data_IF_575906477187
#
_entry.id   IF_575906477187
#
_cell.length_a   1.000
_cell.length_b   1.000
_cell.length_c   1.000
_cell.angle_alpha   90.00
_cell.angle_beta   90.00
_cell.angle_gamma   90.00
#
_symmetry.space_group_name_H-M   'P 1'
#
loop_
_entity.id
_entity.type
_entity.pdbx_description
1 polymer ?
#
# COMPACT_ATOMS: atom_id res chain seq x y z
N UNK A 1 -11.00 23.33 -10.69
CA UNK A 1 -9.67 22.67 -11.12
C UNK A 1 -8.98 22.87 -9.54
N UNK A 2 -9.37 21.32 -8.95
CA UNK A 2 -8.57 21.67 -7.49
C UNK A 2 -7.76 21.33 -7.86
N UNK A 3 -6.44 22.24 -7.38
CA UNK A 3 -4.61 22.30 -7.56
C UNK A 3 -4.24 21.46 -5.84
N UNK A 4 -3.86 20.71 -6.63
CA UNK A 4 -3.50 19.28 -5.80
C UNK A 4 -2.18 20.32 -4.65
N UNK A 5 -1.62 20.33 -3.83
CA UNK A 5 -0.98 20.55 -2.83
C UNK A 5 0.23 19.85 -2.99
N UNK A 6 1.21 19.70 -3.79
CA UNK A 6 2.35 18.96 -3.67
C UNK A 6 2.88 19.48 -2.81
N UNK A 7 2.94 18.97 -1.43
CA UNK A 7 4.25 19.88 -0.65
C UNK A 7 5.02 18.38 -0.23
N UNK A 8 6.05 18.08 -0.40
CA UNK A 8 6.97 16.87 -0.22
C UNK A 8 6.82 16.89 1.36
N UNK A 9 6.40 15.55 1.61
CA UNK A 9 6.75 14.62 2.99
C UNK A 9 8.32 14.32 2.71
N UNK A 10 9.84 14.97 2.92
CA UNK A 10 10.46 14.12 2.41
C UNK A 10 11.41 13.33 2.59
N UNK A 11 10.77 12.52 2.84
CA UNK A 11 11.03 11.06 3.03
C UNK A 11 9.66 10.11 2.80
N UNK A 12 10.52 9.45 1.25
CA UNK A 12 9.58 7.96 0.73
C UNK A 12 9.34 7.30 1.93
N UNK A 13 8.76 6.31 2.05
CA UNK A 13 8.15 4.84 2.89
C UNK A 13 9.58 3.91 2.87
N UNK A 14 10.14 3.62 3.38
CA UNK A 14 11.02 2.50 3.73
C UNK A 14 10.76 0.91 3.82
N UNK A 15 11.49 -0.09 3.21
CA UNK A 15 10.92 -1.15 3.43
C UNK A 15 10.11 -1.60 4.84
N UNK A 16 11.20 -0.98 5.74
CA UNK A 16 10.36 -1.68 7.41
C UNK A 16 9.19 -0.65 7.83
N UNK A 17 9.14 0.63 7.19
CA UNK A 17 7.67 0.97 7.52
C UNK A 17 6.57 0.96 6.64
N UNK A 18 6.74 -0.08 5.19
CA UNK A 18 6.07 -0.36 4.96
C UNK A 18 5.35 -1.71 5.29
N UNK A 19 6.45 -2.64 5.84
CA UNK A 19 6.10 -3.62 6.53
C UNK A 19 5.31 -3.47 7.38
N UNK A 20 5.48 -2.88 8.79
CA UNK A 20 4.50 -2.02 9.92
C UNK A 20 3.67 -1.89 9.68
N UNK A 21 3.15 -0.93 8.41
CA UNK A 21 2.12 0.00 7.96
C UNK A 21 1.28 -1.28 7.95
N UNK A 22 1.34 -2.42 6.73
CA UNK A 22 0.56 -3.27 6.52
C UNK A 22 0.38 -4.23 7.39
N UNK A 23 1.26 -4.47 7.92
CA UNK A 23 0.98 -5.34 9.88
C UNK A 23 0.33 -4.78 10.68
N UNK A 24 -0.33 -3.47 10.59
CA UNK A 24 -0.94 -2.91 11.62
C UNK A 24 0.26 -2.64 12.41
N UNK A 25 1.26 -2.72 12.54
CA UNK A 25 1.80 -2.25 13.48
C UNK A 25 2.35 -0.88 13.75
N UNK A 26 2.38 0.12 13.01
CA UNK A 26 2.43 1.58 13.06
C UNK A 26 1.42 1.98 14.51
N UNK A 27 1.92 3.16 14.89
CA UNK A 27 0.97 3.61 15.40
C UNK A 27 -0.29 4.91 14.85
N UNK A 28 -1.27 4.47 15.28
CA UNK A 28 -1.99 5.46 14.44
C UNK A 28 -1.90 6.88 13.93
N UNK A 29 -0.98 7.55 14.65
CA UNK A 29 -0.51 8.92 13.67
C UNK A 29 0.21 8.79 12.67
N UNK A 30 1.02 7.81 12.63
CA UNK A 30 2.58 7.28 11.74
C UNK A 30 1.50 6.28 10.88
N UNK A 31 0.69 5.62 10.88
CA UNK A 31 -0.39 4.62 9.73
C UNK A 31 -0.84 5.97 8.90
N UNK A 32 -2.08 7.27 9.92
CA UNK A 32 -2.36 8.25 8.76
C UNK A 32 -1.57 9.04 8.26
N UNK A 33 -0.18 9.22 8.53
CA UNK A 33 0.91 10.15 7.71
C UNK A 33 1.18 9.22 6.65
N UNK A 34 1.14 7.77 6.66
CA UNK A 34 2.01 7.08 5.90
C UNK A 34 0.54 7.33 4.75
N UNK A 35 -0.63 6.89 5.02
CA UNK A 35 -1.86 6.88 4.18
C UNK A 35 -1.68 8.21 3.30
N UNK A 36 -1.89 9.55 3.93
CA UNK A 36 -2.04 10.42 3.23
C UNK A 36 -0.49 11.01 2.48
N UNK A 37 0.76 10.31 2.07
CA UNK A 37 1.72 9.73 1.19
C UNK A 37 1.69 8.91 0.00
N UNK A 38 0.97 8.07 1.01
CA UNK A 38 0.48 7.24 -0.59
C UNK A 38 -0.24 7.46 -1.25
N UNK A 39 -1.72 8.55 -1.17
CA UNK A 39 -2.28 8.58 -2.44
C UNK A 39 -1.43 9.80 -3.37
N UNK A 40 -0.53 10.60 -2.98
CA UNK A 40 -0.09 11.11 -4.06
C UNK A 40 1.44 10.59 -4.32
N UNK A 41 1.80 9.04 -4.40
CA UNK A 41 3.35 8.59 -4.15
C UNK A 41 3.04 7.16 -4.73
N UNK A 42 3.21 7.16 -5.98
CA UNK A 42 3.34 5.74 -6.91
C UNK A 42 4.51 4.96 -5.80
N UNK A 43 5.32 5.24 -6.36
CA UNK A 43 6.74 4.43 -5.59
C UNK A 43 6.60 3.84 -4.65
N UNK A 44 5.63 4.87 -3.45
CA UNK A 44 5.80 3.84 -1.87
C UNK A 44 4.65 3.14 -2.15
N UNK A 45 3.48 3.43 -2.59
CA UNK A 45 2.39 2.64 -3.19
C UNK A 45 2.65 1.20 -3.94
N UNK A 46 3.30 1.06 -4.67
CA UNK A 46 4.36 -0.35 -5.25
C UNK A 46 4.89 -0.89 -3.98
N UNK A 47 5.73 -0.01 -3.31
CA UNK A 47 6.44 -0.96 -2.20
C UNK A 47 5.47 -1.41 -1.07
N UNK A 48 4.14 -0.92 -0.97
CA UNK A 48 3.69 -0.71 0.16
C UNK A 48 2.37 -2.38 -0.37
N UNK A 49 2.75 -2.52 -1.61
CA UNK A 49 1.61 -3.24 -2.25
C UNK A 49 2.39 -4.66 -2.12
N UNK A 50 3.64 -4.52 -2.70
CA UNK A 50 4.72 -5.52 -2.75
C UNK A 50 4.86 -6.52 -1.36
N UNK A 51 4.86 -5.32 0.04
CA UNK A 51 5.03 -5.88 0.95
C UNK A 51 3.27 -6.28 1.56
N UNK A 52 2.78 -6.01 1.27
CA UNK A 52 0.94 -6.63 1.50
C UNK A 52 1.19 -8.10 0.50
N UNK A 53 1.56 -8.35 -0.53
CA UNK A 53 2.01 -9.51 -0.82
C UNK A 53 2.69 -10.47 -0.66
N UNK A 54 3.92 -10.18 -0.08
CA UNK A 54 4.87 -10.95 0.61
C UNK A 54 4.27 -11.38 2.37
N UNK A 55 3.61 -10.59 3.03
CA UNK A 55 2.69 -10.62 4.19
C UNK A 55 1.58 -11.98 4.07
N UNK A 56 1.24 -11.71 5.43
CA UNK A 56 -0.17 -12.40 5.68
C UNK A 56 -1.08 -12.33 4.59
N UNK A 57 -1.50 -11.51 4.13
CA UNK A 57 -2.83 -11.34 3.28
C UNK A 57 -2.47 -11.97 1.71
N UNK A 58 -0.99 -12.05 1.16
CA UNK A 58 -0.89 -12.29 0.10
C UNK A 58 -1.35 -13.57 -0.40
N UNK A 59 -1.20 -14.71 0.45
CA UNK A 59 -1.82 -15.73 -0.46
C UNK A 59 -3.60 -15.64 -0.78
N UNK A 60 -4.17 -15.08 0.05
CA UNK A 60 -5.38 -14.47 0.06
C UNK A 60 -5.81 -13.55 -0.92
N UNK A 61 -4.74 -12.68 -1.43
CA UNK A 61 -4.96 -11.57 -2.38
C UNK A 61 -5.05 -12.76 -3.91
N UNK A 62 -4.12 -13.40 -3.88
CA UNK A 62 -3.84 -14.53 -4.96
C UNK A 62 -4.36 -15.15 -5.52
N UNK A 63 -5.56 -15.91 -3.93
CA UNK A 63 -6.15 -16.58 -4.36
C UNK A 63 -7.28 -16.09 -4.90
N UNK A 64 -7.90 -14.80 -4.62
CA UNK A 64 -9.06 -13.91 -5.40
C UNK A 64 -8.41 -13.30 -6.26
N UNK A 65 -7.53 -13.30 -6.64
CA UNK A 65 -7.15 -12.76 -7.98
C UNK A 65 -7.51 -13.83 -9.12
N UNK A 66 -7.27 -15.19 -8.92
CA UNK A 66 -7.20 -16.21 -9.33
C UNK A 66 -8.51 -16.82 -9.51
N UNK A 67 -9.51 -16.73 -8.34
CA UNK A 67 -10.95 -16.69 -8.78
C UNK A 67 -11.18 -16.02 -9.74
N UNK A 68 -11.16 -14.40 -9.55
CA UNK A 68 -11.87 -14.04 -10.66
C UNK A 68 -11.35 -13.75 -11.79
N UNK A 69 -10.34 -14.02 -12.45
CA UNK A 69 -9.53 -14.44 -14.04
C UNK A 69 -10.07 -15.45 -13.84
N UNK A 70 -10.51 -16.16 -13.45
CA UNK A 70 -11.25 -17.44 -14.22
C UNK A 70 -12.83 -17.55 -14.11
N UNK A 71 -13.61 -16.50 -13.70
CA UNK A 71 -14.81 -16.24 -14.05
C UNK A 71 -15.01 -15.06 -14.92
N UNK A 72 -14.25 -14.27 -14.97
CA UNK A 72 -14.19 -13.43 -16.37
C UNK A 72 -13.91 -14.00 -17.55
N UNK A 73 -13.13 -15.58 -17.63
CA UNK A 73 -12.65 -16.03 -18.45
C UNK A 73 -13.37 -17.16 -18.87
N UNK A 74 -14.75 -17.28 -18.12
CA UNK A 74 -16.25 -18.18 -18.72
C UNK A 74 -16.89 -17.73 -19.41
#
# INVERSE_FOLDING_TARGET
MTTHRTGPSPHHLDSLTAARYVSGALREPDSWQAERHLEGCGTCAERVSAAARAGGPGPSLAAVRSALLADVAA
#
